data_IF_419125368243
#
_entry.id   IF_419125368243
#
_cell.length_a   1.000
_cell.length_b   1.000
_cell.length_c   1.000
_cell.angle_alpha   90.00
_cell.angle_beta   90.00
_cell.angle_gamma   90.00
#
_symmetry.space_group_name_H-M   'P 1'
#
loop_
_entity.id
_entity.type
_entity.pdbx_description
1 polymer ?
#
# COMPACT_ATOMS: atom_id res chain seq x y z
N UNK A 1 -13.68 8.01 17.48
CA UNK A 1 -14.21 6.67 16.87
C UNK A 1 -13.07 6.59 15.67
N UNK A 2 -12.14 6.03 15.44
CA UNK A 2 -11.33 5.39 14.29
C UNK A 2 -12.31 5.11 13.41
N UNK A 3 -11.93 6.05 11.69
CA UNK A 3 -12.57 5.24 10.88
C UNK A 3 -11.94 3.97 10.62
N UNK A 4 -13.18 3.60 10.19
CA UNK A 4 -12.79 2.02 9.32
C UNK A 4 -12.36 2.34 7.96
N UNK A 5 -11.07 2.17 7.73
CA UNK A 5 -9.84 2.19 6.58
C UNK A 5 -10.54 0.90 5.42
N UNK A 6 -11.39 1.41 4.42
CA UNK A 6 -11.16 0.60 3.41
C UNK A 6 -10.18 0.04 2.75
N UNK A 7 -9.80 -1.36 3.36
CA UNK A 7 -8.34 -1.49 2.69
C UNK A 7 -8.76 -2.39 1.37
N UNK A 8 -7.52 -2.12 0.38
CA UNK A 8 -7.42 -2.42 -1.44
C UNK A 8 -6.27 -3.46 -1.18
N UNK A 9 -6.46 -4.82 -1.79
CA UNK A 9 -5.38 -5.65 -2.19
C UNK A 9 -5.53 -5.48 -3.60
N UNK A 10 -3.83 -5.96 -4.51
CA UNK A 10 -4.31 -5.83 -5.41
C UNK A 10 -4.81 -6.86 -6.21
N UNK A 11 -5.15 -7.06 -7.40
CA UNK A 11 -5.72 -8.21 -8.08
C UNK A 11 -4.44 -9.39 -8.76
N UNK A 12 -3.25 -8.62 -8.98
CA UNK A 12 -2.03 -9.36 -9.49
C UNK A 12 -2.11 -10.79 -7.71
N UNK A 13 -2.23 -10.04 -6.82
CA UNK A 13 -2.12 -10.94 -5.44
C UNK A 13 -2.67 -11.85 -4.96
N UNK A 14 -3.41 -12.46 -5.76
CA UNK A 14 -4.67 -13.69 -6.00
C UNK A 14 -4.03 -14.77 -6.06
N UNK A 15 -2.88 -15.47 -7.52
CA UNK A 15 -2.38 -15.85 -7.79
C UNK A 15 -0.65 -16.83 -7.82
N UNK A 16 -0.38 -16.07 -7.05
CA UNK A 16 0.81 -16.72 -5.99
C UNK A 16 1.33 -17.72 -5.24
N UNK A 17 2.43 -18.50 -5.28
CA UNK A 17 2.71 -19.05 -4.15
C UNK A 17 3.67 -17.84 -3.22
N UNK A 18 2.94 -17.00 -2.40
CA UNK A 18 3.53 -16.19 -1.68
C UNK A 18 2.62 -15.06 -1.20
N UNK A 19 1.82 -14.91 0.43
CA UNK A 19 1.25 -13.94 0.75
C UNK A 19 1.63 -12.70 1.18
N UNK A 20 2.99 -11.98 -0.10
CA UNK A 20 3.61 -10.93 0.43
C UNK A 20 3.07 -9.91 -0.61
N UNK A 21 2.14 -9.76 -0.28
CA UNK A 21 0.82 -8.75 -0.84
C UNK A 21 1.02 -7.44 0.15
N UNK A 22 1.04 -5.98 -0.71
CA UNK A 22 1.04 -5.00 -0.33
C UNK A 22 -0.86 -4.27 -0.21
N UNK A 23 -1.05 -3.54 0.87
CA UNK A 23 -3.11 -3.40 0.90
C UNK A 23 -2.42 -2.02 0.95
N UNK A 24 -3.42 -1.15 0.61
CA UNK A 24 -3.62 0.63 0.46
C UNK A 24 -4.84 0.98 1.08
N UNK A 25 -4.81 1.80 2.00
CA UNK A 25 -6.02 1.96 2.11
C UNK A 25 -6.40 4.33 2.32
N UNK A 26 -7.15 4.47 1.49
CA UNK A 26 -7.24 5.91 1.80
C UNK A 26 -7.46 6.71 3.13
N UNK A 27 -7.40 7.54 3.59
CA UNK A 27 -7.52 8.77 4.73
C UNK A 27 -7.85 10.12 4.14
N UNK A 28 -8.42 10.90 4.76
CA UNK A 28 -8.29 12.28 4.51
C UNK A 28 -7.37 12.83 4.26
N UNK A 29 -6.15 12.82 4.92
CA UNK A 29 -5.32 13.49 4.50
C UNK A 29 -3.84 12.22 4.72
N UNK A 30 -3.86 11.59 4.70
CA UNK A 30 -3.17 9.95 4.42
C UNK A 30 -3.44 8.77 3.90
N UNK A 31 -2.16 8.20 3.52
CA UNK A 31 -2.55 6.93 2.35
C UNK A 31 -1.86 5.75 3.60
N UNK A 32 -2.03 4.62 3.59
CA UNK A 32 -1.57 3.93 4.66
C UNK A 32 -1.49 2.61 3.82
N UNK A 33 -0.36 1.92 3.82
CA UNK A 33 0.00 1.01 3.31
C UNK A 33 0.17 -0.28 4.82
N UNK A 34 0.07 -1.60 4.18
CA UNK A 34 0.14 -2.49 5.06
C UNK A 34 0.67 -3.93 4.69
N UNK A 35 1.43 -5.14 5.27
CA UNK A 35 1.54 -5.89 4.74
C UNK A 35 0.12 -7.19 4.80
N UNK A 36 -0.56 -7.71 4.16
CA UNK A 36 -1.41 -8.58 4.20
C UNK A 36 -1.15 -9.47 4.95
N UNK A 37 0.11 -10.45 5.39
CA UNK A 37 0.35 -11.13 6.14
C UNK A 37 0.49 -10.43 7.91
N UNK A 38 1.30 -9.95 7.74
CA UNK A 38 1.14 -9.13 8.85
C UNK A 38 0.14 -7.80 9.44
N UNK A 39 -0.52 -7.66 9.32
CA UNK A 39 -1.74 -6.66 9.04
C UNK A 39 -1.22 -5.55 10.30
N UNK A 40 -0.44 -5.48 11.38
CA UNK A 40 -0.04 -4.94 12.11
C UNK A 40 1.31 -3.57 11.58
N UNK A 41 2.20 -4.29 10.65
CA UNK A 41 2.87 -3.63 9.68
C UNK A 41 1.99 -2.87 9.04
N UNK A 42 2.31 -1.70 9.39
CA UNK A 42 1.57 -0.48 9.12
C UNK A 42 2.58 0.89 8.51
N UNK A 43 2.37 1.27 7.89
CA UNK A 43 3.08 2.86 7.06
C UNK A 43 2.07 3.56 6.74
N UNK A 44 2.32 4.97 7.13
CA UNK A 44 1.27 6.19 7.47
C UNK A 44 2.11 6.97 6.14
N UNK A 45 1.48 7.58 5.41
CA UNK A 45 2.38 8.74 4.68
C UNK A 45 1.41 9.21 3.73
N UNK A 46 1.92 10.49 2.79
CA UNK A 46 1.31 11.32 2.14
C UNK A 46 0.79 11.11 0.66
N UNK A 47 0.25 11.39 -0.12
CA UNK A 47 -0.32 10.75 -1.58
C UNK A 47 0.69 10.86 -2.42
N UNK A 48 1.93 12.10 -2.59
CA UNK A 48 2.95 12.32 -3.02
C UNK A 48 3.84 11.42 -2.89
N UNK A 49 4.81 10.87 -2.00
CA UNK A 49 5.83 9.89 -1.54
C UNK A 49 5.08 8.56 -2.39
N UNK A 50 3.91 8.19 -2.05
CA UNK A 50 3.30 7.04 -2.78
C UNK A 50 3.56 6.86 -4.40
N UNK A 51 2.82 8.05 -4.68
CA UNK A 51 2.99 8.15 -6.32
C UNK A 51 4.49 8.30 -6.68
N UNK A 52 5.38 9.46 -6.43
CA UNK A 52 6.82 8.54 -6.47
C UNK A 52 7.53 7.18 -6.21
N UNK A 53 6.71 6.71 -5.17
CA UNK A 53 7.56 5.46 -4.89
C UNK A 53 7.11 4.39 -6.35
N UNK A 54 5.92 4.63 -6.89
CA UNK A 54 4.88 4.03 -8.00
C UNK A 54 6.05 4.35 -9.20
N UNK A 55 5.99 5.51 -9.15
CA UNK A 55 6.76 5.96 -10.54
C UNK A 55 7.83 5.20 -10.57
N UNK A 56 8.90 5.65 -9.48
CA UNK A 56 9.92 4.37 -9.46
C UNK A 56 10.05 3.28 -9.89
N UNK A 57 9.61 2.66 -9.69
CA UNK A 57 9.21 1.03 -9.32
C UNK A 57 8.86 0.45 -10.98
N UNK A 58 7.94 1.65 -11.54
CA UNK A 58 7.44 1.42 -13.00
C UNK A 58 8.68 1.88 -14.21
N UNK A 59 9.21 2.96 -13.82
CA UNK A 59 10.89 3.46 -14.56
C UNK A 59 12.14 2.60 -14.09
N UNK A 60 11.89 1.40 -13.02
CA UNK A 60 13.27 1.19 -12.38
C UNK A 60 14.36 2.60 -12.08
N UNK A 61 13.57 3.62 -11.73
CA UNK A 61 14.44 4.52 -11.25
C UNK A 61 14.19 5.06 -9.99
N UNK A 62 14.67 4.98 -8.98
CA UNK A 62 14.86 6.00 -7.59
C UNK A 62 15.61 7.06 -7.53
N UNK A 63 14.73 8.20 -7.57
CA UNK A 63 16.02 9.43 -7.70
C UNK A 63 15.25 10.68 -8.46
#
# INVERSE_FOLDING_TARGET
MTQALRWQKSTFSDGGEGNTCVELATAPDALHLRESDTPTTLLTTAPAPVAHLLHGIKTGKFG
#
